data_IF_636044236957
#
_entry.id   IF_636044236957
#
_cell.length_a   1.000
_cell.length_b   1.000
_cell.length_c   1.000
_cell.angle_alpha   90.00
_cell.angle_beta   90.00
_cell.angle_gamma   90.00
#
_symmetry.space_group_name_H-M   'P 1'
#
loop_
_entity.id
_entity.type
_entity.pdbx_description
1 polymer ?
#
# COMPACT_ATOMS: atom_id res chain seq x y z
N UNK A 1 -12.13 -34.99 -9.45
CA UNK A 1 -13.00 -33.26 -9.24
C UNK A 1 -11.77 -32.77 -9.59
N UNK A 2 -12.14 -31.95 -10.75
CA UNK A 2 -11.58 -30.69 -10.49
C UNK A 2 -11.83 -29.04 -10.00
N UNK A 3 -11.29 -28.74 -8.70
CA UNK A 3 -11.31 -27.39 -8.54
C UNK A 3 -10.43 -26.45 -9.50
N UNK A 4 -11.24 -25.48 -10.45
CA UNK A 4 -11.18 -24.46 -11.48
C UNK A 4 -11.62 -23.30 -10.27
N UNK A 5 -10.76 -22.79 -9.46
CA UNK A 5 -11.44 -21.38 -9.05
C UNK A 5 -10.71 -21.05 -9.99
N UNK A 6 -11.89 -20.05 -10.99
CA UNK A 6 -11.35 -18.83 -11.72
C UNK A 6 -10.89 -17.53 -11.14
N UNK A 7 -9.96 -17.40 -10.73
CA UNK A 7 -9.24 -16.09 -10.07
C UNK A 7 -9.35 -15.21 -11.82
N UNK A 8 -10.14 -14.94 -12.20
CA UNK A 8 -10.02 -14.08 -13.69
C UNK A 8 -10.47 -12.69 -12.89
N UNK A 9 -10.08 -11.75 -12.16
CA UNK A 9 -10.30 -10.59 -11.49
C UNK A 9 -9.34 -9.59 -12.07
N UNK A 10 -8.88 -9.82 -13.10
CA UNK A 10 -7.11 -9.36 -13.23
C UNK A 10 -7.88 -8.45 -15.10
N UNK A 11 -9.07 -8.58 -15.42
CA UNK A 11 -9.04 -8.47 -17.26
C UNK A 11 -10.69 -7.26 -17.00
N UNK A 12 -10.42 -6.30 -16.09
CA UNK A 12 -11.42 -5.15 -16.15
C UNK A 12 -11.05 -4.24 -15.39
N UNK A 13 -9.83 -4.13 -15.59
CA UNK A 13 -9.20 -2.41 -16.04
C UNK A 13 -9.69 -1.82 -17.05
N UNK A 14 -10.55 -0.61 -16.89
CA UNK A 14 -10.68 0.03 -18.00
C UNK A 14 -9.70 0.28 -18.81
N UNK A 15 -9.59 0.20 -20.31
CA UNK A 15 -8.25 0.78 -20.86
C UNK A 15 -8.22 2.25 -21.13
N UNK A 16 -8.87 3.01 -20.08
CA UNK A 16 -8.33 4.66 -20.17
C UNK A 16 -7.45 5.00 -18.91
N UNK A 17 -6.49 4.29 -18.89
CA UNK A 17 -5.17 4.60 -18.07
C UNK A 17 -5.23 6.07 -18.21
N UNK A 18 -5.70 6.74 -16.86
CA UNK A 18 -4.97 8.03 -17.12
C UNK A 18 -3.47 8.59 -16.87
N UNK A 19 -3.15 9.66 -17.49
CA UNK A 19 -1.51 9.87 -17.71
C UNK A 19 -0.64 9.07 -16.69
N UNK A 20 0.47 8.12 -16.69
CA UNK A 20 1.18 7.70 -15.95
C UNK A 20 2.02 8.79 -14.88
N UNK A 21 1.83 10.37 -15.03
CA UNK A 21 3.08 11.65 -14.81
C UNK A 21 2.74 11.60 -13.44
N UNK A 22 1.47 11.22 -12.67
CA UNK A 22 1.93 11.60 -11.17
C UNK A 22 1.87 10.44 -10.67
N UNK A 23 2.61 10.40 -9.15
CA UNK A 23 3.39 10.04 -8.41
C UNK A 23 2.16 9.08 -7.48
N UNK A 24 2.16 7.60 -7.47
CA UNK A 24 1.13 6.74 -6.93
C UNK A 24 1.62 6.22 -5.65
N UNK A 25 1.24 6.71 -5.14
CA UNK A 25 1.91 5.81 -3.77
C UNK A 25 1.36 4.48 -2.97
N UNK A 26 1.43 3.60 -2.45
CA UNK A 26 0.70 2.49 -2.03
C UNK A 26 0.79 2.46 -0.58
N UNK A 27 -0.40 2.64 -0.04
CA UNK A 27 -0.39 2.65 1.05
C UNK A 27 -1.12 1.43 2.17
N UNK A 28 -0.51 1.37 2.87
CA UNK A 28 -0.47 0.06 3.88
C UNK A 28 -2.51 0.82 5.10
N UNK A 29 -3.16 -0.33 4.93
CA UNK A 29 -4.45 0.37 5.61
C UNK A 29 -4.23 -0.40 7.57
N UNK A 30 -4.27 0.36 8.20
CA UNK A 30 -4.70 0.03 9.84
C UNK A 30 -5.09 -1.02 9.44
N UNK A 31 -5.27 -2.15 10.22
CA UNK A 31 -6.47 -3.33 10.48
C UNK A 31 -6.63 -4.00 9.49
N UNK A 32 -6.52 -3.85 8.45
CA UNK A 32 -6.54 -4.38 7.09
C UNK A 32 -5.18 -5.19 6.51
N UNK A 33 -5.26 -6.93 5.92
CA UNK A 33 -4.12 -7.64 5.33
C UNK A 33 -3.89 -6.88 4.24
N UNK A 34 -4.80 -5.80 2.90
CA UNK A 34 -4.68 -5.25 2.07
C UNK A 34 -4.13 -3.90 1.78
N UNK A 35 -3.40 -3.46 1.04
CA UNK A 35 -2.69 -2.18 0.54
C UNK A 35 -3.66 -1.62 -0.66
N UNK A 36 -4.23 -0.57 -0.75
CA UNK A 36 -4.69 0.45 -1.36
C UNK A 36 -3.31 1.55 -2.11
N UNK A 37 -3.75 1.86 -3.50
CA UNK A 37 -3.12 2.77 -4.30
C UNK A 37 -3.89 4.00 -4.57
N UNK A 38 -3.38 4.91 -3.94
CA UNK A 38 -3.34 6.58 -3.92
C UNK A 38 -2.89 7.75 -4.52
N UNK A 39 -3.14 8.47 -4.57
CA UNK A 39 -2.47 9.97 -5.63
C UNK A 39 -1.66 10.40 -4.67
N UNK A 40 -1.16 11.38 -4.35
CA UNK A 40 -0.62 12.47 -3.74
C UNK A 40 -1.40 13.45 -3.21
N UNK A 41 -2.14 14.15 -3.91
CA UNK A 41 -3.20 14.78 -3.74
C UNK A 41 -4.50 14.27 -2.95
N UNK A 42 -4.57 12.88 -2.19
CA UNK A 42 -5.47 12.45 -1.82
C UNK A 42 -4.46 11.60 -0.46
N UNK A 43 -3.65 11.88 -0.33
CA UNK A 43 -2.77 11.58 1.44
C UNK A 43 -3.00 12.88 1.99
N UNK A 44 -3.12 12.59 3.30
CA UNK A 44 -3.09 13.84 3.80
C UNK A 44 -1.94 13.22 5.21
N UNK A 45 -1.48 14.32 5.53
CA UNK A 45 -0.50 14.15 7.09
C UNK A 45 -1.25 13.27 8.14
N UNK A 46 -0.67 12.26 8.63
CA UNK A 46 -1.65 11.93 10.03
C UNK A 46 -0.37 12.22 11.55
N UNK A 47 -1.01 12.77 12.44
CA UNK A 47 -0.55 13.80 13.24
C UNK A 47 -0.32 12.80 14.27
N UNK A 48 -1.19 11.62 14.36
CA UNK A 48 -1.86 10.72 15.96
C UNK A 48 -0.18 10.05 15.74
N UNK A 49 0.53 9.70 15.02
CA UNK A 49 1.74 8.92 15.21
C UNK A 49 2.22 7.44 15.44
N UNK A 50 0.36 7.10 15.43
CA UNK A 50 0.32 6.07 16.20
C UNK A 50 0.89 4.41 15.50
N UNK A 51 1.09 3.66 16.19
CA UNK A 51 1.48 2.11 15.41
C UNK A 51 -0.03 1.34 14.02
N UNK A 52 0.51 1.25 13.35
CA UNK A 52 -0.23 0.76 12.29
C UNK A 52 -0.20 -0.69 12.07
N UNK A 53 -1.20 -1.78 12.82
CA UNK A 53 -1.27 -3.01 12.69
C UNK A 53 -1.53 -3.38 10.28
N UNK A 54 -0.31 -3.86 10.30
CA UNK A 54 -0.37 -4.39 9.05
C UNK A 54 0.40 -5.06 9.01
N UNK A 55 0.22 -6.56 8.05
CA UNK A 55 1.31 -7.86 8.18
C UNK A 55 2.27 -7.61 7.01
N UNK A 56 1.97 -6.67 5.97
CA UNK A 56 3.33 -6.02 5.09
C UNK A 56 4.29 -5.25 5.87
N UNK A 57 3.99 -4.54 6.78
CA UNK A 57 4.43 -3.73 7.77
C UNK A 57 6.51 -3.88 7.60
N UNK A 58 6.12 -5.21 8.62
CA UNK A 58 7.79 -5.65 8.84
C UNK A 58 8.72 -5.56 7.80
N UNK A 59 7.79 -5.88 6.63
CA UNK A 59 8.26 -6.42 4.83
C UNK A 59 9.24 -5.09 4.70
N UNK A 60 8.55 -4.20 4.78
CA UNK A 60 9.29 -2.33 3.90
C UNK A 60 9.66 -1.60 5.69
N UNK A 61 9.33 -1.95 6.83
CA UNK A 61 9.54 -1.02 7.74
C UNK A 61 9.89 -1.96 8.74
N UNK A 62 10.89 -1.21 9.40
CA UNK A 62 11.49 -2.25 11.06
C UNK A 62 10.68 -1.67 12.24
N UNK A 63 10.79 -0.76 12.55
CA UNK A 63 10.42 0.11 14.08
C UNK A 63 9.62 1.39 13.74
N UNK A 64 8.99 2.01 14.38
CA UNK A 64 8.31 3.13 14.69
C UNK A 64 9.11 3.86 15.50
N UNK A 65 10.10 5.05 14.97
CA UNK A 65 11.07 6.05 16.09
C UNK A 65 10.79 7.38 15.87
N UNK A 66 9.95 8.20 17.18
CA UNK A 66 9.74 9.07 17.12
C UNK A 66 8.55 9.63 15.76
N UNK A 67 7.75 8.42 16.34
CA UNK A 67 6.49 8.74 15.06
C UNK A 67 6.58 8.30 13.59
N UNK A 68 7.73 8.03 13.23
CA UNK A 68 8.12 7.89 11.79
C UNK A 68 8.48 6.06 11.80
N UNK A 69 8.03 5.48 10.21
CA UNK A 69 8.53 4.18 10.38
C UNK A 69 9.93 4.30 9.25
N UNK A 70 10.90 3.70 10.01
CA UNK A 70 12.41 3.31 9.53
C UNK A 70 12.19 2.51 8.75
N UNK A 71 11.75 2.52 6.95
CA UNK A 71 12.14 1.90 6.00
C UNK A 71 13.24 0.51 5.94
N UNK A 72 12.96 -0.63 6.23
CA UNK A 72 13.97 -1.33 6.24
C UNK A 72 14.61 -1.70 4.50
N UNK A 73 14.27 -0.86 3.44
CA UNK A 73 15.06 -1.22 2.22
C UNK A 73 16.63 -0.10 2.00
N UNK A 74 17.59 -0.85 1.94
CA UNK A 74 18.59 -0.12 1.69
C UNK A 74 18.50 0.87 0.66
N UNK A 75 18.12 2.17 0.85
CA UNK A 75 18.62 3.25 0.30
C UNK A 75 20.09 3.04 -1.07
N UNK A 76 19.44 3.00 -1.79
CA UNK A 76 21.23 2.68 -2.89
C UNK A 76 20.94 3.68 -3.69
#
# INVERSE_FOLDING_TARGET
MKFQLTDNCYEQVPKSRPPPNKPRYSVLVHGSPHSTYVTEQNLEPDDILEPISHPMLKQYFSELENGRYISNMPTN
#
